data_IF_339278950191
#
_entry.id   IF_339278950191
#
_cell.length_a   1.000
_cell.length_b   1.000
_cell.length_c   1.000
_cell.angle_alpha   90.00
_cell.angle_beta   90.00
_cell.angle_gamma   90.00
#
_symmetry.space_group_name_H-M   'P 1'
#
loop_
_entity.id
_entity.type
_entity.pdbx_description
1 polymer ?
#
# COMPACT_ATOMS: atom_id res chain seq x y z
N UNK A 1 -25.54 24.99 -34.18
CA UNK A 1 -26.56 25.47 -33.30
C UNK A 1 -25.34 25.98 -32.38
N UNK A 2 -24.91 27.23 -32.39
CA UNK A 2 -23.44 27.67 -31.22
C UNK A 2 -23.69 27.69 -29.52
N UNK A 3 -23.34 27.53 -29.09
CA UNK A 3 -22.91 28.06 -27.98
C UNK A 3 -21.79 28.67 -27.54
N UNK A 4 -21.00 29.19 -27.52
CA UNK A 4 -19.74 30.12 -26.78
C UNK A 4 -19.79 29.67 -25.30
N UNK A 5 -18.27 29.61 -25.35
CA UNK A 5 -17.46 29.83 -24.16
C UNK A 5 -17.72 30.96 -22.85
N UNK A 6 -16.56 30.57 -21.97
CA UNK A 6 -17.70 31.97 -20.64
C UNK A 6 -16.43 32.66 -20.71
N UNK A 7 -16.97 33.60 -21.75
CA UNK A 7 -16.25 34.68 -21.49
C UNK A 7 -17.11 36.51 -21.09
N UNK A 8 -18.45 36.32 -20.39
CA UNK A 8 -19.57 37.26 -20.54
C UNK A 8 -19.42 37.75 -19.14
N UNK A 9 -18.70 36.91 -17.65
CA UNK A 9 -18.96 37.15 -16.32
C UNK A 9 -17.68 38.26 -15.91
N UNK A 10 -16.84 38.58 -16.84
CA UNK A 10 -16.01 39.37 -16.67
C UNK A 10 -15.79 41.06 -17.08
N UNK A 11 -17.06 41.19 -18.24
CA UNK A 11 -17.03 42.44 -18.23
C UNK A 11 -18.06 43.11 -17.48
N UNK A 12 -19.07 42.90 -16.85
CA UNK A 12 -20.42 43.36 -15.67
C UNK A 12 -19.20 44.21 -14.38
N UNK A 13 -18.23 43.35 -14.28
CA UNK A 13 -17.43 44.13 -13.17
C UNK A 13 -16.50 45.41 -13.39
N UNK A 14 -16.08 45.53 -14.49
CA UNK A 14 -15.34 46.76 -14.89
C UNK A 14 -16.33 47.87 -15.34
N UNK A 15 -17.22 47.66 -15.79
CA UNK A 15 -18.45 48.86 -16.32
C UNK A 15 -18.85 49.39 -14.83
N UNK A 16 -19.30 48.39 -13.87
CA UNK A 16 -19.65 49.59 -12.46
C UNK A 16 -18.71 50.34 -11.88
N UNK A 17 -17.47 50.00 -12.20
CA UNK A 17 -15.77 50.70 -11.53
C UNK A 17 -15.95 52.09 -12.03
N UNK A 18 -16.22 52.49 -13.92
CA UNK A 18 -16.11 53.57 -14.57
C UNK A 18 -17.12 54.15 -13.95
N UNK A 19 -18.12 54.08 -13.79
CA UNK A 19 -19.76 54.72 -13.51
C UNK A 19 -19.66 55.36 -12.21
N UNK A 20 -18.40 54.66 -11.26
CA UNK A 20 -18.87 55.78 -9.61
C UNK A 20 -17.73 56.58 -9.69
N UNK A 21 -16.51 56.39 -10.68
CA UNK A 21 -15.56 57.42 -10.91
C UNK A 21 -16.30 58.67 -11.63
N UNK A 22 -17.04 58.74 -12.37
CA UNK A 22 -17.49 59.57 -13.38
C UNK A 22 -18.84 60.38 -12.21
N UNK A 23 -19.56 60.45 -11.22
CA UNK A 23 -20.63 61.23 -10.44
C UNK A 23 -19.80 61.99 -9.29
N UNK A 24 -18.36 61.46 -9.11
CA UNK A 24 -17.92 62.17 -7.92
C UNK A 24 -16.99 63.76 -8.56
N UNK A 25 -17.02 64.20 -10.08
CA UNK A 25 -16.48 64.83 -10.55
C UNK A 25 -17.13 66.48 -11.06
N UNK A 26 -18.63 66.47 -10.56
CA UNK A 26 -19.81 67.69 -11.01
C UNK A 26 -20.32 68.57 -9.69
N UNK A 27 -19.64 68.09 -8.53
CA UNK A 27 -20.32 68.96 -7.19
C UNK A 27 -19.46 69.68 -6.53
N UNK A 28 -18.26 70.70 -7.18
CA UNK A 28 -17.57 70.97 -6.97
C UNK A 28 -17.54 72.64 -6.98
N UNK A 29 -18.71 73.35 -7.14
CA UNK A 29 -18.62 74.93 -7.27
C UNK A 29 -19.89 75.37 -6.11
N UNK A 30 -19.98 75.40 -5.37
CA UNK A 30 -20.58 76.32 -4.68
C UNK A 30 -19.98 76.04 -3.00
N UNK A 31 -19.79 77.38 -2.58
CA UNK A 31 -19.37 77.90 -0.96
C UNK A 31 -18.88 76.96 -0.26
N UNK A 32 -17.11 78.16 -0.03
CA UNK A 32 -16.05 78.06 1.27
C UNK A 32 -16.14 77.36 2.44
N UNK A 33 -15.56 76.53 3.05
CA UNK A 33 -15.22 76.55 4.42
C UNK A 33 -15.03 75.40 5.10
N UNK A 34 -13.94 75.37 5.44
CA UNK A 34 -13.89 74.10 6.41
C UNK A 34 -12.87 72.74 5.57
N UNK A 35 -11.57 72.67 5.62
CA UNK A 35 -10.49 71.86 4.95
C UNK A 35 -9.94 71.04 6.10
N UNK A 36 -10.53 70.89 7.48
CA UNK A 36 -9.95 69.96 8.31
C UNK A 36 -10.64 68.87 9.08
N UNK A 37 -12.10 68.85 8.84
CA UNK A 37 -13.33 67.65 9.30
C UNK A 37 -13.25 66.92 8.28
N UNK A 38 -13.02 66.76 7.32
CA UNK A 38 -14.02 66.18 6.26
C UNK A 38 -12.57 64.82 6.15
N UNK A 39 -11.57 65.37 6.26
CA UNK A 39 -10.19 64.33 6.47
C UNK A 39 -10.04 63.20 7.36
N UNK A 40 -10.44 64.03 8.40
CA UNK A 40 -10.73 62.43 9.70
C UNK A 40 -11.91 61.64 9.60
N UNK A 41 -13.36 62.59 8.91
CA UNK A 41 -14.27 61.64 8.87
C UNK A 41 -13.99 60.89 7.40
N UNK A 42 -13.11 60.58 6.76
CA UNK A 42 -12.99 59.95 5.71
C UNK A 42 -11.68 58.79 6.11
N UNK A 43 -10.65 59.45 6.83
CA UNK A 43 -9.68 58.60 7.69
C UNK A 43 -10.23 57.57 8.70
N UNK A 44 -11.30 58.01 9.37
CA UNK A 44 -12.26 57.37 10.34
C UNK A 44 -13.09 56.07 9.27
N UNK A 45 -13.58 56.81 8.78
CA UNK A 45 -14.48 55.69 7.38
C UNK A 45 -13.56 54.53 6.65
N UNK A 46 -12.08 55.02 6.37
CA UNK A 46 -11.37 53.62 5.61
C UNK A 46 -10.79 53.15 6.35
N UNK A 47 -10.36 53.41 7.99
CA UNK A 47 -10.47 52.58 9.26
C UNK A 47 -10.81 51.65 9.55
N UNK A 48 -12.95 52.17 9.57
CA UNK A 48 -13.44 51.38 9.74
C UNK A 48 -14.04 50.54 8.64
N UNK A 49 -13.72 50.95 7.41
CA UNK A 49 -13.85 49.86 6.40
C UNK A 49 -12.76 48.68 6.36
N UNK A 50 -11.11 48.98 6.67
CA UNK A 50 -10.78 48.25 6.74
C UNK A 50 -10.59 47.10 8.35
N UNK A 51 -11.29 47.80 9.35
CA UNK A 51 -11.24 47.08 10.34
C UNK A 51 -12.56 46.01 10.24
N UNK A 52 -13.94 46.24 9.10
CA UNK A 52 -14.88 45.66 8.83
C UNK A 52 -14.57 44.48 7.71
N UNK A 53 -13.31 44.68 6.73
CA UNK A 53 -12.89 43.47 6.02
C UNK A 53 -11.50 43.03 6.67
N UNK A 54 -11.09 43.17 7.60
CA UNK A 54 -10.62 41.95 8.29
C UNK A 54 -11.14 41.25 9.50
N UNK A 55 -11.88 41.87 9.63
CA UNK A 55 -13.02 41.24 10.58
C UNK A 55 -13.82 40.40 9.42
N UNK A 56 -13.87 40.65 9.09
CA UNK A 56 -14.71 39.45 7.66
C UNK A 56 -13.68 38.58 7.07
N UNK A 57 -12.56 39.04 6.86
CA UNK A 57 -11.06 37.53 6.63
C UNK A 57 -11.04 36.73 8.15
N UNK A 58 -11.41 37.09 9.15
CA UNK A 58 -11.08 36.23 10.55
C UNK A 58 -12.13 35.04 10.71
N UNK A 59 -13.17 34.99 9.89
CA UNK A 59 -14.82 34.13 9.94
C UNK A 59 -14.21 33.17 9.19
N UNK A 60 -13.06 32.88 8.47
CA UNK A 60 -12.54 31.65 7.80
C UNK A 60 -11.56 30.66 8.39
N UNK A 61 -12.65 29.72 8.83
CA UNK A 61 -11.90 28.34 9.36
C UNK A 61 -11.29 28.00 10.87
N UNK A 62 -11.73 27.10 11.78
CA UNK A 62 -11.10 26.69 12.68
C UNK A 62 -9.27 26.62 12.30
N UNK A 63 -8.80 27.23 12.72
CA UNK A 63 -6.99 26.82 12.00
C UNK A 63 -6.71 25.42 12.91
N UNK A 64 -7.41 25.07 13.85
CA UNK A 64 -6.87 23.58 14.21
C UNK A 64 -7.70 22.82 13.83
N UNK A 65 -8.26 22.28 12.79
CA UNK A 65 -8.69 20.97 12.07
C UNK A 65 -7.65 19.77 12.24
N UNK A 66 -8.04 18.80 13.35
CA UNK A 66 -7.13 17.72 12.64
C UNK A 66 -6.89 16.88 12.00
N UNK A 67 -7.96 17.08 11.27
CA UNK A 67 -7.88 16.59 9.45
C UNK A 67 -9.04 17.46 8.63
N UNK A 68 -8.78 17.22 7.01
CA UNK A 68 -9.40 18.00 6.47
C UNK A 68 -10.77 17.72 6.53
N UNK A 69 -11.83 18.37 6.46
CA UNK A 69 -13.82 18.24 7.02
C UNK A 69 -13.91 16.73 5.46
N UNK A 70 -13.65 17.36 4.73
CA UNK A 70 -13.74 16.73 3.56
C UNK A 70 -13.61 14.57 3.64
N UNK A 71 -12.55 14.83 3.63
CA UNK A 71 -12.30 13.21 4.46
C UNK A 71 -12.74 12.81 5.84
N UNK A 72 -13.53 13.95 6.75
CA UNK A 72 -14.16 13.69 7.75
C UNK A 72 -15.58 12.70 7.51
N UNK A 73 -15.81 13.30 6.21
CA UNK A 73 -17.77 12.35 5.51
C UNK A 73 -17.65 10.89 5.36
N UNK A 74 -15.97 11.21 4.34
CA UNK A 74 -15.25 9.63 3.80
C UNK A 74 -15.28 8.62 5.10
N UNK A 75 -14.97 6.93 4.42
CA UNK A 75 -14.71 6.06 5.80
C UNK A 75 -13.62 5.72 5.68
N UNK A 76 -12.47 6.70 6.48
CA UNK A 76 -11.37 7.13 5.90
C UNK A 76 -10.60 6.44 7.85
N UNK A 77 -9.59 5.84 7.45
CA UNK A 77 -8.51 5.43 9.07
C UNK A 77 -7.94 6.25 8.85
N UNK A 78 -7.50 7.14 9.87
CA UNK A 78 -6.26 8.16 9.81
C UNK A 78 -5.13 7.16 10.87
N UNK A 79 -4.00 7.20 10.83
CA UNK A 79 -2.87 6.83 11.49
C UNK A 79 -1.96 7.67 11.50
N UNK A 80 -0.60 7.00 12.07
CA UNK A 80 0.65 7.38 12.24
C UNK A 80 1.95 6.49 11.55
N UNK A 81 2.82 6.71 10.91
CA UNK A 81 4.12 5.69 10.94
C UNK A 81 5.10 6.41 11.21
N UNK A 82 6.41 5.90 11.73
CA UNK A 82 7.51 6.43 11.96
C UNK A 82 8.38 7.00 11.60
N UNK A 83 8.76 5.65 10.27
CA UNK A 83 9.79 5.58 9.64
C UNK A 83 9.05 4.89 8.27
N UNK A 84 9.52 6.38 6.64
CA UNK A 84 9.13 5.01 5.90
C UNK A 84 10.00 3.81 5.36
N UNK A 85 8.98 2.90 4.77
CA UNK A 85 9.01 1.35 4.55
C UNK A 85 10.76 1.70 3.68
N UNK A 86 11.41 0.65 3.96
CA UNK A 86 12.33 0.68 2.76
C UNK A 86 12.10 -0.02 2.01
N UNK A 87 11.20 -1.33 1.97
CA UNK A 87 11.11 -2.54 0.98
C UNK A 87 9.57 -2.42 0.62
N UNK A 88 8.98 -2.65 -0.17
CA UNK A 88 7.60 -2.63 -0.90
C UNK A 88 7.50 -3.39 -1.99
N UNK A 89 8.46 -4.20 -1.92
CA UNK A 89 8.84 -5.28 -2.86
C UNK A 89 8.83 -6.83 -1.93
N UNK A 90 7.52 -7.72 -2.46
CA UNK A 90 7.44 -9.13 -1.29
C UNK A 90 8.98 -9.68 -1.48
N UNK A 91 9.65 -9.50 -2.04
CA UNK A 91 10.94 -10.38 -2.58
C UNK A 91 11.64 -10.17 -1.30
N UNK A 92 12.02 -8.52 -1.14
CA UNK A 92 12.65 -7.84 -0.43
C UNK A 92 12.68 -7.74 0.98
N UNK A 93 11.06 -7.52 1.39
CA UNK A 93 10.20 -6.85 3.00
C UNK A 93 10.62 -8.00 3.27
N UNK A 94 10.90 -7.20 4.72
CA UNK A 94 10.99 -8.63 6.20
C UNK A 94 11.10 -7.48 7.31
N UNK A 95 10.68 -6.66 7.18
CA UNK A 95 10.61 -5.66 7.95
C UNK A 95 9.47 -5.41 8.98
N UNK A 96 9.32 -5.21 10.52
CA UNK A 96 7.94 -5.10 10.93
C UNK A 96 7.16 -3.90 10.27
N UNK A 97 7.73 -2.54 10.25
CA UNK A 97 7.22 -1.33 9.51
C UNK A 97 6.60 -1.35 8.30
N UNK A 98 7.42 -2.40 7.35
CA UNK A 98 6.80 -2.82 6.17
C UNK A 98 5.30 -3.45 6.02
N UNK A 99 5.23 -4.24 6.81
CA UNK A 99 3.83 -4.89 7.06
C UNK A 99 2.67 -4.33 6.94
N UNK A 100 2.18 -3.12 7.64
CA UNK A 100 1.49 -2.61 7.55
C UNK A 100 0.15 -2.78 5.79
N UNK A 101 1.64 -2.07 4.87
CA UNK A 101 1.52 -1.87 3.62
C UNK A 101 1.61 -3.11 3.03
N UNK A 102 2.70 -4.06 2.97
CA UNK A 102 2.82 -5.29 2.32
C UNK A 102 1.76 -6.14 2.42
N UNK A 103 1.13 -6.31 3.29
CA UNK A 103 0.26 -7.53 3.97
C UNK A 103 -1.67 -6.68 3.53
N UNK A 104 -1.85 -5.57 3.46
CA UNK A 104 -3.12 -4.94 2.61
C UNK A 104 -2.80 -5.25 1.30
N UNK A 105 -1.21 -5.30 0.61
CA UNK A 105 -1.51 -5.14 -0.56
C UNK A 105 -1.17 -6.44 -1.34
N UNK A 106 -0.56 -7.48 -0.69
CA UNK A 106 0.16 -8.37 -0.99
C UNK A 106 -0.92 -9.49 -0.29
N UNK A 107 -1.11 -10.96 -1.04
CA UNK A 107 -1.72 -12.22 -0.51
C UNK A 107 -0.91 -13.30 -0.10
N UNK A 108 -0.07 -13.54 0.47
CA UNK A 108 0.45 -14.96 0.59
C UNK A 108 -0.77 -16.07 1.12
N UNK A 109 0.17 -17.85 0.73
CA UNK A 109 -1.47 -18.40 0.72
C UNK A 109 -1.71 -18.68 1.73
N UNK A 110 -1.35 -18.33 2.59
CA UNK A 110 -1.79 -18.84 4.52
C UNK A 110 -1.80 -17.20 4.97
N UNK A 111 -2.87 -17.30 6.19
CA UNK A 111 -2.78 -16.13 7.22
C UNK A 111 -3.06 -16.76 8.80
N UNK A 112 -2.43 -16.00 9.65
CA UNK A 112 -3.35 -16.23 10.86
C UNK A 112 -4.69 -16.02 10.69
N UNK A 113 -5.31 -16.69 11.97
CA UNK A 113 -6.85 -16.22 12.37
C UNK A 113 -6.02 -15.57 13.55
N UNK A 114 -6.68 -14.05 13.21
CA UNK A 114 -6.64 -13.06 14.42
C UNK A 114 -7.28 -13.18 15.64
N UNK A 115 -8.37 -13.92 15.84
CA UNK A 115 -8.97 -13.87 17.08
C UNK A 115 -9.10 -15.38 17.99
N UNK A 116 -7.86 -16.53 17.10
CA UNK A 116 -8.03 -17.12 18.09
C UNK A 116 -6.70 -17.79 18.79
N UNK A 117 -6.39 -17.75 20.00
CA UNK A 117 -5.27 -18.08 20.98
C UNK A 117 -5.45 -19.76 21.80
N UNK A 118 -4.44 -19.98 21.19
CA UNK A 118 -3.08 -19.60 20.47
C UNK A 118 -3.47 -19.67 19.09
N UNK A 119 -2.76 -18.66 18.16
CA UNK A 119 -2.52 -18.23 16.80
C UNK A 119 -2.55 -19.93 15.59
N UNK A 120 -3.96 -20.06 15.33
CA UNK A 120 -3.78 -20.94 14.21
C UNK A 120 -3.77 -20.13 12.55
N UNK A 121 -3.09 -21.02 11.64
CA UNK A 121 -2.93 -20.84 10.48
C UNK A 121 -4.65 -21.07 9.49
N UNK A 122 -4.92 -20.66 8.82
CA UNK A 122 -6.01 -20.13 7.92
C UNK A 122 -5.80 -20.07 6.56
N UNK A 123 -6.46 -20.79 5.20
CA UNK A 123 -6.37 -20.61 4.10
C UNK A 123 -6.55 -18.78 3.55
N UNK A 124 -5.48 -18.24 3.02
CA UNK A 124 -5.66 -17.06 2.76
C UNK A 124 -6.32 -17.03 1.00
N UNK A 125 -5.49 -17.61 0.56
CA UNK A 125 -5.59 -17.79 -1.26
C UNK A 125 -5.82 -19.19 -1.54
N UNK A 126 -5.81 -19.87 -0.53
CA UNK A 126 -5.97 -21.59 -1.15
C UNK A 126 -7.02 -21.86 -0.50
N UNK A 127 -7.72 -22.99 -1.39
CA UNK A 127 -9.06 -23.23 -0.71
C UNK A 127 -9.10 -23.97 0.24
N UNK A 128 -8.17 -24.87 0.84
CA UNK A 128 -7.60 -25.73 2.30
C UNK A 128 -5.98 -25.52 2.72
N UNK A 129 -5.80 -25.87 4.15
CA UNK A 129 -4.33 -26.31 4.18
C UNK A 129 -3.76 -26.69 3.38
N UNK A 130 -2.77 -26.48 2.88
CA UNK A 130 -1.47 -27.41 2.08
C UNK A 130 -1.79 -29.11 2.54
N UNK A 131 -1.74 -29.82 1.64
CA UNK A 131 -1.46 -31.74 1.79
C UNK A 131 -0.05 -31.68 2.01
N UNK A 132 0.01 -32.37 2.67
CA UNK A 132 1.63 -33.08 2.79
C UNK A 132 2.08 -34.24 2.80
N UNK A 133 3.00 -34.78 1.56
CA UNK A 133 3.56 -36.40 1.08
C UNK A 133 4.82 -36.17 1.49
N UNK A 134 5.38 -36.99 2.24
CA UNK A 134 6.63 -37.53 2.30
C UNK A 134 7.29 -38.40 1.13
N UNK A 135 8.58 -38.00 0.84
CA UNK A 135 9.58 -38.61 0.20
C UNK A 135 10.88 -39.47 0.09
N UNK A 136 11.03 -40.77 -0.07
CA UNK A 136 12.36 -41.48 0.30
C UNK A 136 13.01 -40.88 -0.98
N UNK A 137 14.49 -41.11 -0.26
CA UNK A 137 15.56 -41.05 -1.74
C UNK A 137 15.54 -41.57 -3.16
N UNK A 138 14.58 -42.72 -2.91
CA UNK A 138 14.74 -43.19 -4.28
C UNK A 138 12.98 -42.18 -5.07
N UNK A 139 12.26 -41.45 -4.25
CA UNK A 139 11.28 -41.27 -4.86
C UNK A 139 9.91 -41.93 -4.10
N UNK A 140 10.16 -42.21 -3.37
CA UNK A 140 8.75 -43.23 -3.35
C UNK A 140 7.96 -42.48 -2.04
N UNK A 141 6.54 -42.66 -2.18
CA UNK A 141 6.07 -41.89 -0.86
C UNK A 141 6.13 -42.82 0.27
N UNK A 142 5.91 -41.66 1.10
CA UNK A 142 6.39 -42.80 2.82
C UNK A 142 5.08 -42.34 3.34
N UNK A 143 5.00 -43.30 4.41
CA UNK A 143 3.81 -43.22 5.64
C UNK A 143 3.83 -41.98 6.15
N UNK A 144 3.03 -41.44 6.77
CA UNK A 144 3.16 -40.18 7.28
C UNK A 144 3.63 -40.08 9.22
N UNK A 145 3.78 -41.55 9.24
CA UNK A 145 4.43 -41.77 10.57
C UNK A 145 5.69 -41.91 10.40
N UNK A 146 6.36 -42.11 9.26
CA UNK A 146 7.92 -42.06 9.29
C UNK A 146 8.45 -41.40 9.96
N UNK A 147 9.82 -41.88 10.36
CA UNK A 147 10.92 -41.08 11.11
C UNK A 147 11.70 -40.34 10.57
N UNK A 148 11.79 -38.82 10.94
CA UNK A 148 11.96 -38.13 10.22
C UNK A 148 13.37 -38.19 9.20
N UNK A 149 14.14 -38.88 10.20
CA UNK A 149 15.89 -39.30 9.38
C UNK A 149 15.61 -40.02 8.14
N UNK A 150 14.57 -40.78 7.70
CA UNK A 150 14.40 -41.54 6.82
C UNK A 150 13.37 -40.69 6.06
N UNK A 151 13.01 -39.38 6.12
CA UNK A 151 12.58 -38.52 5.26
C UNK A 151 13.74 -37.71 4.16
N UNK A 152 13.70 -38.21 3.05
CA UNK A 152 14.39 -37.10 1.81
C UNK A 152 13.78 -35.75 1.80
N UNK A 153 12.37 -35.96 1.57
CA UNK A 153 11.58 -34.93 1.22
C UNK A 153 10.31 -34.79 1.58
N UNK A 154 9.47 -33.44 1.78
CA UNK A 154 7.96 -33.09 2.04
C UNK A 154 7.85 -32.71 1.01
N UNK A 155 6.62 -33.22 0.23
CA UNK A 155 5.62 -32.59 -0.60
C UNK A 155 4.79 -31.49 -0.70
N UNK A 156 4.42 -30.29 -0.49
CA UNK A 156 3.66 -29.30 -0.23
C UNK A 156 2.38 -29.29 -1.72
N UNK A 157 1.32 -29.80 -1.27
CA UNK A 157 0.68 -29.02 -2.68
C UNK A 157 -0.48 -28.13 -1.75
N UNK A 158 -0.12 -27.06 -3.04
CA UNK A 158 -1.11 -25.92 -2.48
C UNK A 158 -2.48 -26.13 -3.63
N UNK A 159 -3.73 -25.90 -3.06
CA UNK A 159 -4.74 -25.64 -4.03
C UNK A 159 -5.25 -24.14 -4.02
N UNK A 160 -5.06 -23.27 -5.20
CA UNK A 160 -5.42 -22.39 -4.88
C UNK A 160 -6.76 -21.74 -5.09
N UNK A 161 -7.49 -20.70 -4.87
CA UNK A 161 -8.78 -20.56 -4.78
C UNK A 161 -8.94 -19.87 -6.08
N UNK A 162 -9.50 -20.46 -7.21
CA UNK A 162 -10.20 -19.64 -8.35
C UNK A 162 -10.86 -18.36 -7.96
N UNK A 163 -10.45 -17.10 -9.31
CA UNK A 163 -11.52 -16.30 -9.23
C UNK A 163 -11.01 -14.77 -8.33
N UNK A 164 -9.60 -15.47 -8.35
CA UNK A 164 -8.57 -13.92 -6.98
C UNK A 164 -8.24 -13.03 -8.31
N UNK A 165 -8.31 -12.02 -8.23
CA UNK A 165 -8.35 -10.88 -9.18
C UNK A 165 -7.24 -10.09 -8.51
N UNK A 166 -5.92 -9.81 -9.27
CA UNK A 166 -5.04 -8.61 -9.03
C UNK A 166 -5.44 -7.63 -8.99
N UNK A 167 -5.23 -6.47 -8.47
CA UNK A 167 -5.75 -4.99 -8.29
C UNK A 167 -5.36 -4.42 -9.82
N UNK A 168 -5.89 -3.43 -10.27
CA UNK A 168 -5.79 -3.17 -11.65
C UNK A 168 -4.84 -2.20 -12.03
N UNK A 169 -4.26 -2.69 -13.07
CA UNK A 169 -2.40 -2.19 -13.11
C UNK A 169 -2.15 -1.87 -14.63
N UNK A 170 -1.22 -1.26 -14.95
CA UNK A 170 -0.87 -0.98 -16.36
C UNK A 170 -0.55 -1.90 -16.99
N UNK A 171 0.05 -2.86 -15.97
CA UNK A 171 0.71 -4.31 -16.48
C UNK A 171 0.09 -5.02 -17.30
N UNK A 172 -1.34 -5.11 -16.51
CA UNK A 172 -2.30 -6.16 -17.32
C UNK A 172 -3.24 -5.42 -18.41
N UNK A 173 -2.87 -4.09 -18.85
CA UNK A 173 -3.50 -3.25 -19.96
C UNK A 173 -3.32 -3.96 -21.08
N UNK A 174 -4.24 -4.06 -21.91
CA UNK A 174 -4.37 -4.85 -23.00
C UNK A 174 -4.93 -4.40 -24.29
N UNK A 175 -4.42 -3.65 -25.37
CA UNK A 175 -5.23 -3.70 -26.49
C UNK A 175 -6.31 -4.72 -27.29
N UNK A 176 -7.09 -4.02 -28.13
CA UNK A 176 -8.19 -5.02 -28.64
C UNK A 176 -7.72 -5.95 -29.24
N UNK A 177 -6.37 -6.17 -29.78
CA UNK A 177 -5.81 -7.19 -30.16
C UNK A 177 -5.30 -8.77 -29.52
N UNK A 178 -5.54 -8.56 -28.28
CA UNK A 178 -4.75 -8.80 -26.64
C UNK A 178 -3.57 -8.48 -26.70
N UNK A 179 -2.88 -7.83 -27.20
CA UNK A 179 -1.54 -7.84 -26.87
C UNK A 179 -1.19 -6.73 -25.65
N UNK A 180 -0.34 -6.89 -24.95
CA UNK A 180 -0.35 -6.09 -24.18
C UNK A 180 0.66 -4.18 -24.03
N UNK A 181 -0.26 -3.31 -23.69
CA UNK A 181 -0.43 -2.34 -24.17
C UNK A 181 0.67 -1.30 -23.62
N UNK A 182 1.59 -1.84 -22.24
CA UNK A 182 2.63 -1.23 -21.81
C UNK A 182 3.86 -2.49 -21.44
N UNK A 183 4.24 -3.60 -21.75
CA UNK A 183 5.37 -4.12 -21.92
C UNK A 183 6.16 -3.65 -22.82
N UNK A 184 6.12 -3.02 -23.94
CA UNK A 184 7.26 -2.64 -24.72
C UNK A 184 7.15 -1.06 -24.90
N UNK A 185 7.41 -0.31 -23.64
CA UNK A 185 7.67 1.06 -23.82
C UNK A 185 8.99 1.29 -23.87
N UNK A 186 9.31 2.80 -24.66
CA UNK A 186 10.64 3.69 -24.39
C UNK A 186 10.21 4.54 -23.30
N UNK A 187 11.23 4.66 -23.19
CA UNK A 187 11.55 6.04 -22.09
C UNK A 187 10.89 7.05 -22.39
N UNK A 188 11.04 7.38 -23.50
CA UNK A 188 10.01 8.46 -24.15
C UNK A 188 8.11 8.65 -23.71
N UNK A 189 7.93 6.99 -23.84
CA UNK A 189 6.62 6.84 -23.69
C UNK A 189 6.43 7.04 -22.36
N UNK A 190 7.08 7.19 -21.21
CA UNK A 190 7.05 7.04 -19.88
C UNK A 190 7.53 8.54 -18.98
N UNK A 191 7.46 9.47 -19.91
CA UNK A 191 7.62 11.32 -19.92
C UNK A 191 6.41 11.48 -19.11
N UNK A 192 6.82 12.11 -17.83
CA UNK A 192 6.06 13.02 -16.96
C UNK A 192 5.25 11.65 -16.22
N UNK A 193 5.41 10.29 -16.53
CA UNK A 193 4.91 9.26 -15.48
C UNK A 193 5.13 9.22 -14.24
N UNK A 194 4.90 9.11 -12.90
CA UNK A 194 5.34 9.19 -11.82
C UNK A 194 5.08 7.54 -10.62
N UNK A 195 3.53 7.56 -11.40
CA UNK A 195 2.75 6.70 -10.49
C UNK A 195 2.16 5.81 -11.56
N UNK A 196 2.27 4.02 -11.00
CA UNK A 196 0.88 3.57 -12.02
C UNK A 196 0.00 4.00 -12.65
N UNK A 197 -0.92 4.87 -12.11
CA UNK A 197 -2.08 5.31 -12.36
C UNK A 197 -2.24 6.96 -12.83
N UNK A 198 -1.24 7.10 -13.24
CA UNK A 198 -1.03 8.12 -14.32
C UNK A 198 -1.30 7.49 -15.70
N UNK A 199 -0.57 6.40 -15.86
CA UNK A 199 -1.13 5.64 -16.98
C UNK A 199 -2.82 5.46 -17.50
N UNK A 200 -2.88 5.83 -19.08
CA UNK A 200 -4.18 5.82 -19.25
C UNK A 200 -5.62 4.71 -19.01
N UNK A 201 -4.47 3.75 -19.03
CA UNK A 201 -5.25 2.24 -19.30
C UNK A 201 -5.15 1.13 -18.06
N UNK A 202 -5.96 0.44 -17.57
CA UNK A 202 -5.48 -0.28 -16.67
C UNK A 202 -5.98 -1.71 -16.79
N UNK A 203 -5.55 -2.75 -16.28
CA UNK A 203 -6.27 -4.11 -16.44
C UNK A 203 -6.59 -4.76 -15.53
N UNK A 204 -6.64 -6.11 -15.63
CA UNK A 204 -6.29 -7.39 -14.33
C UNK A 204 -6.27 -8.73 -15.18
N UNK A 205 -6.16 -9.34 -13.98
CA UNK A 205 -6.18 -10.62 -14.39
C UNK A 205 -6.13 -11.84 -13.48
N UNK A 206 -6.86 -12.85 -13.41
CA UNK A 206 -6.74 -14.13 -12.67
C UNK A 206 -5.31 -14.25 -12.15
N UNK A 207 -5.25 -14.22 -10.60
CA UNK A 207 -3.80 -15.48 -9.73
C UNK A 207 -3.95 -16.80 -10.03
N UNK A 208 -2.96 -17.37 -10.69
CA UNK A 208 -2.46 -18.00 -10.89
C UNK A 208 -1.37 -19.06 -10.41
N UNK A 209 -1.51 -20.43 -10.21
CA UNK A 209 -0.15 -21.33 -9.95
C UNK A 209 1.08 -20.91 -9.96
N UNK A 210 0.94 -20.09 -11.57
CA UNK A 210 2.46 -19.83 -12.20
C UNK A 210 2.34 -18.52 -11.29
N UNK A 211 1.90 -17.75 -10.88
CA UNK A 211 2.20 -16.37 -10.18
C UNK A 211 3.15 -16.62 -9.13
N UNK A 212 2.79 -17.94 -8.05
CA UNK A 212 3.37 -18.38 -7.08
C UNK A 212 4.80 -19.16 -7.67
N UNK A 213 4.77 -19.92 -8.24
CA UNK A 213 6.36 -20.19 -8.84
C UNK A 213 6.96 -19.36 -9.26
N UNK A 214 6.15 -18.00 -10.01
CA UNK A 214 7.23 -16.97 -10.18
C UNK A 214 8.03 -16.11 -9.36
N UNK A 215 7.49 -16.09 -8.24
CA UNK A 215 7.86 -15.53 -7.41
C UNK A 215 8.47 -16.31 -5.96
N UNK A 216 8.51 -17.36 -6.19
CA UNK A 216 9.69 -18.48 -5.14
C UNK A 216 10.96 -18.54 -6.09
N UNK A 217 10.72 -18.51 -7.65
CA UNK A 217 12.36 -18.49 -8.62
C UNK A 217 12.35 -16.89 -8.43
N UNK A 218 11.66 -15.98 -8.39
CA UNK A 218 11.90 -14.33 -8.18
C UNK A 218 13.26 -13.95 -6.98
N UNK A 219 12.95 -14.94 -5.98
CA UNK A 219 13.94 -15.08 -4.77
C UNK A 219 15.21 -15.10 -4.50
N UNK A 220 15.68 -15.81 -5.82
CA UNK A 220 16.92 -16.11 -6.72
C UNK A 220 17.87 -14.88 -7.20
N UNK A 221 16.71 -13.94 -7.33
CA UNK A 221 17.25 -12.54 -7.84
C UNK A 221 18.46 -11.98 -7.15
N UNK A 222 19.46 -11.42 -8.61
CA UNK A 222 21.32 -10.98 -7.78
C UNK A 222 20.51 -9.63 -8.05
N UNK A 223 19.54 -9.03 -8.49
CA UNK A 223 19.24 -7.50 -8.16
C UNK A 223 18.72 -6.43 -7.07
N UNK A 224 18.23 -7.36 -6.44
CA UNK A 224 17.74 -7.08 -5.33
C UNK A 224 18.36 -8.14 -4.15
N UNK A 225 18.39 -7.27 -2.72
CA UNK A 225 18.32 -8.57 -1.31
C UNK A 225 17.17 -9.33 -1.33
N UNK A 226 17.31 -10.05 -1.37
CA UNK A 226 16.13 -11.62 -0.82
C UNK A 226 16.15 -11.97 0.54
N UNK A 227 16.21 -11.02 1.88
CA UNK A 227 16.20 -11.46 3.26
C UNK A 227 16.21 -13.04 3.24
N UNK A 228 14.91 -13.41 2.58
CA UNK A 228 14.49 -15.00 2.82
C UNK A 228 15.53 -15.91 2.39
N UNK A 229 15.97 -15.65 1.14
CA UNK A 229 16.74 -16.61 0.17
C UNK A 229 17.83 -17.33 0.55
N UNK A 230 18.72 -17.08 1.51
CA UNK A 230 19.85 -17.67 1.68
C UNK A 230 19.34 -18.90 2.54
N UNK A 231 18.34 -18.57 3.43
CA UNK A 231 17.42 -19.79 4.24
C UNK A 231 16.55 -20.69 3.30
N UNK A 232 15.63 -19.99 2.81
CA UNK A 232 14.79 -21.08 1.31
C UNK A 232 15.89 -22.10 0.70
N UNK A 233 17.07 -21.44 0.09
CA UNK A 233 17.45 -22.13 -1.27
C UNK A 233 18.01 -23.54 -0.74
N UNK A 234 18.76 -23.43 1.00
CA UNK A 234 18.73 -24.97 1.44
C UNK A 234 17.81 -25.46 1.65
N UNK A 235 16.37 -25.21 1.88
CA UNK A 235 15.38 -25.88 2.52
C UNK A 235 13.89 -26.11 0.63
N UNK A 236 14.14 -25.12 -0.17
CA UNK A 236 13.41 -26.03 -1.59
C UNK A 236 14.86 -26.74 -2.42
N UNK A 237 13.79 -27.54 -2.74
CA UNK A 237 15.17 -28.51 -3.50
C UNK A 237 15.31 -27.36 -4.93
N UNK A 238 16.58 -28.11 -5.21
CA UNK A 238 17.09 -27.25 -6.36
C UNK A 238 17.15 -25.87 -6.43
N UNK A 239 16.83 -25.01 -4.83
CA UNK A 239 16.85 -23.81 -5.46
C UNK A 239 18.20 -23.15 -5.18
N UNK A 240 19.01 -23.47 -4.58
CA UNK A 240 20.69 -23.49 -4.70
C UNK A 240 21.41 -23.14 -5.57
N UNK A 241 21.00 -24.60 -6.41
CA UNK A 241 21.65 -24.87 -7.42
C UNK A 241 21.04 -23.52 -8.99
N UNK A 242 19.22 -23.08 -8.72
CA UNK A 242 19.01 -22.34 -9.53
C UNK A 242 19.76 -21.33 -9.08
N UNK A 243 19.47 -20.67 -7.90
CA UNK A 243 20.25 -18.94 -7.51
C UNK A 243 21.87 -19.13 -8.05
N UNK A 244 22.36 -20.09 -8.37
CA UNK A 244 24.04 -20.13 -9.05
C UNK A 244 23.59 -19.39 -10.83
N UNK A 245 22.58 -20.31 -11.12
CA UNK A 245 22.13 -20.41 -12.43
C UNK A 245 21.93 -18.68 -12.97
N UNK A 246 20.69 -18.33 -12.14
CA UNK A 246 20.48 -17.05 -12.52
C UNK A 246 21.47 -16.28 -12.23
N UNK A 247 22.25 -16.57 -10.98
CA UNK A 247 23.39 -15.26 -11.14
C UNK A 247 24.61 -15.50 -11.84
N UNK A 248 24.87 -16.33 -12.82
CA UNK A 248 25.89 -16.61 -13.82
C UNK A 248 24.96 -15.74 -15.01
N UNK A 249 23.94 -16.17 -15.41
CA UNK A 249 22.86 -15.33 -16.54
C UNK A 249 22.79 -14.30 -16.50
N UNK A 250 22.75 -13.32 -15.16
CA UNK A 250 22.32 -11.97 -14.63
C UNK A 250 24.23 -11.32 -14.78
N UNK A 251 25.11 -12.17 -14.94
CA UNK A 251 26.69 -11.57 -15.36
C UNK A 251 26.68 -11.50 -16.42
N UNK A 252 26.11 -12.24 -17.25
CA UNK A 252 26.10 -11.99 -18.96
C UNK A 252 24.98 -11.15 -19.33
N UNK A 253 24.45 -10.63 -18.48
CA UNK A 253 23.59 -9.66 -19.30
C UNK A 253 24.38 -7.99 -18.41
N UNK A 254 25.15 -8.15 -17.66
CA UNK A 254 26.11 -7.33 -17.89
C UNK A 254 27.46 -7.06 -18.76
N UNK A 255 27.30 -8.08 -19.43
CA UNK A 255 28.83 -8.31 -20.20
C UNK A 255 29.27 -6.58 -20.99
N UNK A 256 29.81 -6.19 -20.87
CA UNK A 256 30.32 -5.05 -21.94
C UNK A 256 29.54 -3.81 -21.43
N UNK A 257 28.81 -3.98 -20.24
CA UNK A 257 27.94 -2.33 -20.21
C UNK A 257 29.11 -1.83 -19.31
N UNK A 258 28.26 -0.87 -19.01
CA UNK A 258 29.49 0.30 -17.95
C UNK A 258 28.69 0.37 -16.58
N UNK A 259 29.64 0.74 -15.93
CA UNK A 259 29.12 0.97 -14.60
C UNK A 259 27.83 1.29 -14.27
N UNK A 260 27.67 2.62 -14.85
CA UNK A 260 26.18 3.25 -15.27
C UNK A 260 25.14 2.47 -15.45
N UNK A 261 25.14 1.80 -16.29
CA UNK A 261 24.13 1.16 -17.29
C UNK A 261 24.12 -0.14 -16.12
N UNK A 262 24.89 -0.74 -14.85
CA UNK A 262 24.56 -1.80 -14.20
C UNK A 262 23.91 -1.10 -12.46
N UNK A 263 24.61 -0.20 -12.53
CA UNK A 263 23.91 0.44 -11.99
C UNK A 263 22.75 0.55 -11.27
N UNK A 264 21.82 1.20 -9.72
CA UNK A 264 20.42 1.01 -9.45
C UNK A 264 19.74 1.89 -10.01
N UNK A 265 19.88 3.05 -10.91
CA UNK A 265 19.23 3.71 -12.06
C UNK A 265 19.59 3.70 -13.44
N UNK A 266 20.20 2.42 -13.55
CA UNK A 266 21.11 1.76 -14.97
C UNK A 266 19.93 1.18 -15.31
N UNK A 267 20.08 0.26 -16.52
CA UNK A 267 18.80 -0.66 -17.05
C UNK A 267 19.17 -1.87 -17.88
N UNK A 268 19.49 -3.12 -17.01
CA UNK A 268 19.47 -4.55 -17.36
C UNK A 268 18.40 -4.90 -18.22
N UNK A 269 18.23 -5.61 -19.41
CA UNK A 269 17.26 -6.88 -20.10
C UNK A 269 16.60 -6.76 -18.84
N UNK A 270 15.04 -7.13 -18.65
CA UNK A 270 14.38 -8.43 -17.68
C UNK A 270 15.02 -9.47 -17.86
N UNK A 271 14.67 -9.95 -16.21
CA UNK A 271 15.66 -11.02 -16.29
C UNK A 271 14.15 -12.01 -15.99
N UNK A 272 13.82 -12.81 -17.06
CA UNK A 272 12.77 -13.48 -16.85
C UNK A 272 12.95 -14.87 -16.21
N UNK A 273 12.56 -14.77 -14.93
CA UNK A 273 12.60 -16.09 -14.29
C UNK A 273 11.47 -17.36 -14.79
N UNK A 274 10.89 -17.13 -15.41
CA UNK A 274 10.10 -18.71 -16.64
C UNK A 274 11.11 -19.36 -17.50
N UNK A 275 12.11 -18.93 -17.98
CA UNK A 275 12.92 -18.84 -18.91
C UNK A 275 13.36 -20.26 -18.13
N UNK A 276 13.89 -20.68 -17.17
CA UNK A 276 14.74 -21.04 -16.14
C UNK A 276 14.17 -22.56 -15.00
N UNK A 277 14.16 -23.04 -15.40
CA UNK A 277 13.32 -24.77 -14.30
C UNK A 277 14.01 -24.54 -13.07
N UNK A 278 13.26 -24.61 -11.87
CA UNK A 278 13.23 -25.02 -10.55
C UNK A 278 12.98 -26.25 -10.22
N UNK A 279 13.39 -27.31 -9.84
CA UNK A 279 13.14 -28.86 -9.70
C UNK A 279 12.00 -28.88 -8.29
N UNK A 280 12.34 -28.25 -7.40
CA UNK A 280 11.63 -28.10 -6.08
C UNK A 280 10.01 -27.27 -6.71
N UNK A 281 9.59 -26.80 -7.53
CA UNK A 281 8.35 -25.90 -8.18
C UNK A 281 7.80 -26.74 -9.19
N UNK A 282 6.84 -27.40 -8.88
CA UNK A 282 6.09 -27.41 -10.24
C UNK A 282 4.87 -27.38 -10.16
N UNK A 283 4.06 -26.22 -11.64
CA UNK A 283 3.16 -26.13 -11.93
C UNK A 283 2.19 -27.21 -12.05
N UNK A 284 0.89 -27.71 -11.48
CA UNK A 284 0.50 -28.77 -11.87
C UNK A 284 -0.90 -28.42 -13.10
N UNK A 285 -1.42 -27.22 -12.71
CA UNK A 285 -2.48 -26.61 -13.15
C UNK A 285 -2.75 -25.55 -13.08
N UNK A 286 -3.46 -24.65 -13.54
CA UNK A 286 -3.91 -23.33 -13.11
C UNK A 286 -4.01 -22.69 -11.45
N UNK A 287 -4.32 -23.43 -11.67
CA UNK A 287 -4.64 -23.75 -9.59
C UNK A 287 -4.13 -24.50 -8.55
N UNK A 288 -3.00 -25.28 -8.86
CA UNK A 288 -2.67 -26.56 -8.17
C UNK A 288 -0.50 -26.34 -8.53
N UNK A 289 -0.25 -25.87 -6.94
CA UNK A 289 0.97 -25.87 -7.05
C UNK A 289 1.81 -26.62 -6.13
N UNK A 290 2.91 -27.46 -6.60
CA UNK A 290 3.65 -28.39 -5.98
C UNK A 290 4.85 -27.58 -5.40
N UNK A 291 5.49 -27.68 -4.06
CA UNK A 291 6.82 -27.24 -3.50
C UNK A 291 7.77 -28.35 -3.05
N UNK A 292 8.71 -28.90 -3.14
CA UNK A 292 8.96 -30.02 -2.36
C UNK A 292 10.17 -29.15 -2.16
N UNK A 293 10.50 -29.62 -0.46
CA UNK A 293 11.52 -29.13 0.77
C UNK A 293 12.16 -30.39 1.05
N UNK A 294 13.68 -29.96 0.96
CA UNK A 294 14.54 -31.10 1.95
C UNK A 294 14.31 -31.39 3.58
N UNK A 295 14.02 -32.79 3.20
CA UNK A 295 14.19 -33.58 4.65
C UNK A 295 12.48 -33.33 5.56
N UNK A 296 12.33 -33.80 6.36
CA UNK A 296 10.58 -32.92 7.01
C UNK A 296 11.01 -31.70 7.78
N UNK A 297 10.29 -31.06 7.19
CA UNK A 297 10.30 -29.67 7.34
C UNK A 297 8.77 -28.93 7.58
N UNK A 298 7.87 -29.47 8.80
CA UNK A 298 6.69 -28.80 9.29
C UNK A 298 6.32 -27.33 9.56
N UNK A 299 7.77 -26.75 9.78
CA UNK A 299 7.93 -25.62 10.00
C UNK A 299 7.60 -24.59 8.81
N UNK A 300 7.53 -25.30 7.48
CA UNK A 300 7.76 -24.41 6.19
C UNK A 300 6.24 -23.97 5.74
N UNK A 301 5.09 -24.30 6.82
CA UNK A 301 3.73 -24.06 6.47
C UNK A 301 3.42 -22.55 7.02
N UNK A 302 4.13 -22.18 8.04
CA UNK A 302 4.34 -20.70 8.75
C UNK A 302 5.05 -19.45 7.79
N UNK A 303 5.92 -20.36 7.04
CA UNK A 303 6.23 -19.40 5.49
C UNK A 303 5.59 -19.12 4.88
N UNK A 304 4.40 -19.91 4.43
CA UNK A 304 3.51 -19.50 3.41
C UNK A 304 2.59 -18.67 3.80
N UNK A 305 2.65 -17.94 5.09
CA UNK A 305 1.94 -16.87 5.55
C UNK A 305 2.98 -15.46 5.65
N UNK A 306 3.94 -15.77 4.86
CA UNK A 306 4.79 -14.53 4.74
C UNK A 306 4.79 -14.03 3.77
N UNK A 307 5.02 -12.70 3.70
CA UNK A 307 4.88 -11.69 2.41
C UNK A 307 5.43 -12.08 0.62
N UNK A 308 6.73 -12.75 1.14
CA UNK A 308 7.37 -13.33 0.01
C UNK A 308 7.10 -14.53 -0.51
N UNK A 309 6.66 -15.34 0.12
CA UNK A 309 5.38 -16.50 -0.55
C UNK A 309 3.93 -15.71 -1.46
N UNK A 310 3.91 -14.61 -1.38
CA UNK A 310 2.94 -13.94 -1.53
C UNK A 310 2.81 -14.15 -3.55
N UNK A 311 1.75 -14.17 -4.40
CA UNK A 311 2.23 -14.22 -6.41
C UNK A 311 2.83 -12.97 -6.59
N UNK A 312 3.92 -13.21 -7.65
CA UNK A 312 4.20 -12.01 -8.31
C UNK A 312 3.33 -12.44 -9.72
N UNK A 313 2.85 -11.88 -10.52
CA UNK A 313 2.61 -11.55 -11.66
C UNK A 313 4.00 -11.50 -13.04
N UNK A 314 4.20 -12.31 -13.72
CA UNK A 314 5.84 -11.86 -14.54
C UNK A 314 5.68 -10.77 -14.91
N UNK A 315 4.19 -10.23 -15.28
CA UNK A 315 3.93 -9.24 -16.15
C UNK A 315 4.24 -8.05 -15.24
N UNK A 316 3.97 -7.64 -14.27
CA UNK A 316 4.53 -6.49 -13.29
C UNK A 316 5.87 -6.12 -12.91
N UNK A 317 6.71 -7.71 -13.07
CA UNK A 317 7.99 -7.55 -13.54
C UNK A 317 8.55 -6.92 -14.12
N UNK A 318 8.14 -7.78 -15.38
CA UNK A 318 8.39 -7.23 -16.51
C UNK A 318 8.42 -5.53 -17.14
N UNK A 319 7.13 -5.12 -16.59
CA UNK A 319 6.58 -3.73 -16.51
C UNK A 319 7.60 -2.64 -15.98
N UNK A 320 7.82 -3.39 -15.17
CA UNK A 320 8.63 -2.51 -13.79
C UNK A 320 10.39 -2.66 -14.93
N UNK A 321 11.00 -3.74 -15.26
CA UNK A 321 12.22 -3.51 -15.47
C UNK A 321 12.67 -2.91 -16.78
N UNK A 322 11.58 -2.52 -17.49
CA UNK A 322 11.67 -1.66 -18.61
C UNK A 322 12.77 -0.06 -18.62
N UNK A 323 13.08 0.03 -19.37
CA UNK A 323 14.01 1.13 -18.85
C UNK A 323 13.57 2.76 -19.01
N UNK A 324 14.63 3.57 -17.79
CA UNK A 324 13.19 4.85 -17.24
C UNK A 324 12.55 4.30 -16.19
N UNK A 325 12.09 3.22 -15.59
CA UNK A 325 11.07 2.94 -14.99
C UNK A 325 11.89 3.33 -13.46
N UNK A 326 12.97 2.58 -13.37
CA UNK A 326 13.50 3.09 -11.64
C UNK A 326 14.28 4.51 -11.39
N UNK A 327 14.27 5.21 -12.52
CA UNK A 327 14.71 6.60 -12.52
C UNK A 327 13.41 7.09 -11.95
N UNK A 328 12.15 7.21 -12.42
CA UNK A 328 10.86 7.32 -12.04
C UNK A 328 10.47 7.16 -10.76
N UNK A 329 11.09 6.18 -9.64
CA UNK A 329 10.34 5.66 -9.19
C UNK A 329 9.59 4.77 -9.19
N UNK A 330 8.96 4.51 -10.42
CA UNK A 330 8.45 3.28 -11.08
C UNK A 330 8.78 2.04 -11.04
N UNK A 331 8.93 1.21 -9.39
CA UNK A 331 9.46 -0.13 -9.30
C UNK A 331 8.43 -0.75 -8.26
N UNK A 332 8.68 -2.10 -7.50
CA UNK A 332 7.78 -2.66 -6.94
C UNK A 332 8.33 -2.32 -5.54
N UNK A 333 9.47 -1.76 -4.77
CA UNK A 333 9.83 -0.88 -3.46
C UNK A 333 8.92 0.51 -3.22
N UNK A 334 8.14 0.95 -4.55
CA UNK A 334 7.48 2.17 -4.25
C UNK A 334 6.32 2.45 -4.25
N UNK A 335 5.79 0.91 -5.69
CA UNK A 335 3.81 0.86 -5.80
C UNK A 335 3.96 -1.07 -6.27
N UNK A 336 3.59 -1.39 -4.90
CA UNK A 336 3.51 -3.20 -5.01
C UNK A 336 2.28 -3.07 -5.28
N UNK A 337 1.86 -4.57 -6.10
CA UNK A 337 1.20 -5.16 -6.85
C UNK A 337 0.57 -6.35 -6.34
N UNK A 338 -0.33 -6.79 -5.80
CA UNK A 338 -1.37 -7.96 -5.54
C UNK A 338 -2.43 -7.94 -5.51
N UNK A 339 -2.99 -9.48 -5.26
CA UNK A 339 -4.50 -9.24 -5.18
C UNK A 339 -5.22 -8.54 -3.84
N UNK A 340 -4.73 -7.98 -2.75
CA UNK A 340 -5.18 -8.22 -1.02
C UNK A 340 -6.40 -7.05 -1.30
N UNK A 341 -6.71 -7.04 -0.28
CA UNK A 341 -7.63 -6.10 -0.12
C UNK A 341 -7.61 -4.41 -0.18
N UNK A 342 -6.54 -4.11 -0.46
CA UNK A 342 -5.89 -2.49 -0.41
C UNK A 342 -5.07 -2.78 -1.57
N UNK A 343 -4.94 -1.25 -2.44
CA UNK A 343 -3.24 -0.94 -3.26
C UNK A 343 -2.52 0.33 -2.29
N UNK A 344 -1.75 0.32 -2.82
CA UNK A 344 -0.92 1.63 -2.51
C UNK A 344 -1.42 2.69 -3.71
N UNK A 345 -2.24 3.98 -3.45
CA UNK A 345 -2.03 4.83 -4.55
C UNK A 345 -1.67 6.02 -4.32
N UNK A 346 -1.14 6.61 -3.12
CA UNK A 346 -0.34 7.50 -2.89
C UNK A 346 1.29 6.97 -2.06
N UNK A 347 2.33 7.57 -2.60
CA UNK A 347 3.78 7.27 -1.61
C UNK A 347 4.07 8.73 -2.11
N UNK A 348 4.28 9.28 -0.86
CA UNK A 348 5.53 10.29 -0.73
C UNK A 348 6.19 10.36 0.44
N UNK A 349 7.59 9.99 -0.02
CA UNK A 349 8.49 9.41 1.18
C UNK A 349 9.27 10.66 1.88
N UNK A 350 8.90 10.20 3.32
CA UNK A 350 9.30 10.59 4.80
C UNK A 350 7.91 12.09 4.40
N UNK A 351 6.67 11.66 4.35
CA UNK A 351 5.75 12.29 4.55
C UNK A 351 4.54 11.60 4.46
N UNK A 352 4.04 10.88 3.63
CA UNK A 352 2.82 10.18 3.45
C UNK A 352 2.00 9.07 2.52
N UNK A 353 1.51 7.75 2.78
CA UNK A 353 1.40 6.89 2.50
C UNK A 353 -0.42 6.68 2.12
N UNK A 354 -0.99 6.43 1.09
CA UNK A 354 -2.68 5.92 0.88
C UNK A 354 -2.85 5.01 0.22
N UNK A 355 -3.24 4.04 1.29
CA UNK A 355 -3.99 2.79 0.74
C UNK A 355 -5.51 2.91 0.43
N UNK A 356 -6.29 2.53 -0.67
CA UNK A 356 -7.54 2.80 -1.24
C UNK A 356 -8.15 1.29 -1.60
N UNK A 357 -8.94 1.04 -1.23
CA UNK A 357 -9.54 -0.43 -1.41
C UNK A 357 -9.79 -0.85 -2.74
N UNK A 358 -8.56 -1.77 -2.92
CA UNK A 358 -8.58 -2.69 -4.17
C UNK A 358 -10.49 -3.39 -4.64
N UNK A 359 -10.63 -2.72 -5.78
CA UNK A 359 -12.09 -2.73 -6.33
C UNK A 359 -12.34 -4.34 -6.81
N UNK A 360 -11.07 -4.77 -6.87
CA UNK A 360 -11.22 -6.50 -7.46
C UNK A 360 -11.07 -7.58 -6.26
N UNK A 361 -10.78 -6.84 -5.11
CA UNK A 361 -11.34 -7.74 -4.09
C UNK A 361 -11.78 -9.03 -3.52
N UNK A 362 -12.29 -9.85 -3.62
CA UNK A 362 -13.77 -11.15 -3.04
C UNK A 362 -14.06 -10.52 -1.97
N UNK A 363 -13.64 -9.65 -0.78
CA UNK A 363 -14.07 -9.92 0.03
C UNK A 363 -13.96 -10.86 1.20
N UNK A 364 -13.29 -11.07 1.69
CA UNK A 364 -13.58 -11.95 3.18
C UNK A 364 -14.22 -12.23 4.07
N UNK A 365 -15.32 -12.78 4.49
CA UNK A 365 -16.05 -12.57 5.45
C UNK A 365 -15.73 -12.15 7.03
N UNK A 366 -16.08 -11.29 7.71
CA UNK A 366 -15.16 -10.88 8.99
C UNK A 366 -15.53 -12.54 9.94
N UNK A 367 -14.22 -12.96 10.78
CA UNK A 367 -14.79 -14.26 11.98
C UNK A 367 -16.31 -14.46 12.37
N UNK A 368 -16.18 -15.24 12.29
CA UNK A 368 -17.37 -15.40 13.66
C UNK A 368 -17.15 -16.44 14.72
N UNK A 369 -16.02 -16.99 14.37
CA UNK A 369 -15.17 -17.38 16.01
C UNK A 369 -14.04 -16.82 16.85
N UNK A 370 -14.19 -16.77 18.32
CA UNK A 370 -13.31 -16.21 18.64
C UNK A 370 -13.13 -16.75 20.20
N UNK A 371 -12.32 -16.08 21.10
CA UNK A 371 -12.04 -16.62 22.43
C UNK A 371 -13.19 -16.54 23.43
N UNK A 372 -13.30 -17.37 24.68
CA UNK A 372 -14.18 -16.87 25.28
C UNK A 372 -14.36 -15.27 25.81
N UNK A 373 -15.14 -14.51 26.07
CA UNK A 373 -15.45 -13.10 26.37
C UNK A 373 -15.03 -12.19 24.79
N UNK A 374 -14.49 -12.52 23.74
CA UNK A 374 -14.19 -11.77 22.95
C UNK A 374 -16.08 -11.83 21.75
N UNK A 375 -17.25 -11.99 22.70
CA UNK A 375 -18.37 -11.73 22.14
C UNK A 375 -18.57 -10.76 22.82
N UNK A 376 -18.46 -10.70 24.47
CA UNK A 376 -19.01 -9.90 24.83
C UNK A 376 -18.01 -8.36 25.02
N UNK A 377 -16.59 -8.61 24.30
CA UNK A 377 -16.19 -7.10 24.03
C UNK A 377 -16.79 -6.62 22.83
N UNK A 378 -17.54 -7.15 22.15
CA UNK A 378 -18.05 -7.19 21.04
C UNK A 378 -17.63 -7.38 19.33
N UNK A 379 -16.35 -8.53 19.86
CA UNK A 379 -15.28 -8.28 18.43
C UNK A 379 -16.18 -9.41 17.34
N UNK A 380 -17.13 -9.68 18.17
CA UNK A 380 -17.81 -11.03 16.85
C UNK A 380 -18.96 -10.20 16.13
N UNK A 381 -19.22 -9.21 16.96
CA UNK A 381 -20.45 -7.96 15.93
C UNK A 381 -20.66 -8.41 14.36
N UNK A 382 -19.39 -8.31 13.55
CA UNK A 382 -19.46 -7.74 12.34
C UNK A 382 -19.25 -9.18 11.66
N UNK A 383 -19.58 -10.73 12.59
CA UNK A 383 -19.20 -11.64 11.92
C UNK A 383 -19.86 -11.98 10.61
N UNK A 384 -19.38 -12.18 9.30
CA UNK A 384 -19.83 -12.78 8.45
C UNK A 384 -19.97 -11.29 7.26
N UNK A 385 -19.79 -10.22 7.81
CA UNK A 385 -19.84 -9.14 6.83
C UNK A 385 -18.71 -9.00 6.51
N UNK A 386 -18.94 -8.63 5.13
CA UNK A 386 -17.41 -8.55 3.52
C UNK A 386 -16.09 -7.45 4.02
N UNK A 387 -15.14 -8.22 4.40
CA UNK A 387 -13.61 -6.82 4.83
C UNK A 387 -13.75 -6.44 3.28
N UNK A 388 -12.49 -5.23 3.24
CA UNK A 388 -12.31 -4.90 4.15
C UNK A 388 -13.45 -3.79 4.86
N UNK A 389 -13.96 -3.15 5.51
CA UNK A 389 -14.93 -2.36 6.42
C UNK A 389 -14.35 -0.68 6.03
N UNK A 390 -13.32 -0.78 5.99
CA UNK A 390 -12.53 1.10 5.56
C UNK A 390 -12.18 0.78 3.92
N UNK A 391 -13.03 2.00 3.63
CA UNK A 391 -12.10 2.67 2.08
C UNK A 391 -10.90 3.20 1.42
N UNK A 392 -10.60 4.21 2.55
CA UNK A 392 -8.35 4.37 2.39
C UNK A 392 -8.48 4.15 3.79
N UNK A 393 -7.17 4.08 4.54
CA UNK A 393 -6.33 4.42 4.84
C UNK A 393 -5.65 5.64 4.98
N UNK A 394 -5.36 6.69 5.43
CA UNK A 394 -4.43 7.92 5.09
C UNK A 394 -3.13 7.55 6.16
N UNK A 395 -2.10 7.42 6.04
CA UNK A 395 -1.01 7.37 7.00
C UNK A 395 0.13 8.43 6.93
N UNK A 396 0.59 9.19 7.85
CA UNK A 396 1.83 10.40 7.47
C UNK A 396 2.78 9.82 9.23
N UNK A 397 3.66 10.88 8.43
CA UNK A 397 5.06 10.29 9.02
C UNK A 397 4.65 11.01 10.63
N UNK A 398 5.08 10.26 11.44
CA UNK A 398 5.53 10.73 13.11
C UNK A 398 6.55 10.32 13.91
N UNK A 399 7.65 11.21 13.55
CA UNK A 399 8.89 10.44 14.15
C UNK A 399 9.04 10.51 15.57
N UNK A 400 8.30 11.34 16.52
CA UNK A 400 8.19 11.48 18.07
C UNK A 400 7.19 11.31 18.01
N UNK A 401 7.62 10.13 19.33
CA UNK A 401 6.57 9.50 20.00
C UNK A 401 5.33 10.58 20.91
N UNK A 402 5.93 11.42 21.94
CA UNK A 402 5.29 12.44 21.83
C UNK A 402 4.76 13.25 21.22
N UNK A 403 4.76 13.51 19.65
CA UNK A 403 3.97 13.89 19.17
C UNK A 403 2.59 13.01 18.96
N UNK A 404 3.18 11.50 18.18
CA UNK A 404 2.14 10.79 18.28
C UNK A 404 0.80 10.73 19.52
N UNK A 405 1.05 10.87 20.51
CA UNK A 405 0.21 10.61 21.49
C UNK A 405 -0.44 12.21 21.95
N UNK A 406 0.07 13.21 21.37
CA UNK A 406 -1.13 14.46 21.49
C UNK A 406 -1.84 14.27 20.43
N UNK A 407 -1.16 14.16 19.17
CA UNK A 407 -2.07 14.49 18.02
C UNK A 407 -3.24 13.17 17.81
N UNK A 408 -2.95 11.85 18.00
CA UNK A 408 -4.07 11.07 18.45
C UNK A 408 -5.49 11.43 19.66
N UNK A 409 -4.81 12.40 20.47
CA UNK A 409 -5.59 12.71 21.36
C UNK A 409 -6.71 13.72 21.21
N UNK A 410 -5.44 14.29 20.10
CA UNK A 410 -6.50 16.04 19.63
C UNK A 410 -7.30 15.36 17.84
N UNK A 411 -7.32 13.75 18.03
CA UNK A 411 -8.27 13.18 16.86
C UNK A 411 -7.61 13.44 15.19
N UNK A 412 -6.39 13.64 15.25
CA UNK A 412 -5.52 13.61 14.17
C UNK A 412 -5.39 12.10 13.57
N UNK A 413 -5.72 11.55 14.85
CA UNK A 413 -5.33 10.12 14.54
C UNK A 413 -6.77 9.08 15.00
N UNK A 414 -7.20 7.82 14.46
CA UNK A 414 -8.33 6.82 14.37
C UNK A 414 -7.40 5.96 15.52
N UNK A 415 -6.17 5.03 14.56
CA UNK A 415 -4.89 4.59 15.74
C UNK A 415 -3.72 5.41 15.58
N UNK A 416 -2.97 4.92 16.46
CA UNK A 416 -1.82 5.88 16.62
C UNK A 416 -0.62 5.56 15.92
N UNK A 417 -0.82 3.86 15.80
CA UNK A 417 0.10 3.31 15.01
C UNK A 417 -0.51 2.11 14.24
N UNK A 418 -0.16 1.63 12.84
CA UNK A 418 -0.68 0.31 12.43
C UNK A 418 0.38 -0.47 12.71
N UNK A 419 1.92 -0.35 12.95
CA UNK A 419 2.57 -1.34 12.76
C UNK A 419 2.90 -2.19 14.10
N UNK A 420 2.31 -1.15 15.08
CA UNK A 420 2.87 -1.61 16.51
C UNK A 420 1.19 -1.03 17.39
N UNK A 421 1.27 -2.03 18.73
CA UNK A 421 -0.01 -1.96 19.37
C UNK A 421 0.63 -0.94 20.75
N UNK A 422 2.20 -0.92 20.94
CA UNK A 422 3.03 -0.52 22.06
C UNK A 422 2.58 0.68 22.65
N UNK A 423 2.03 1.74 21.89
CA UNK A 423 1.08 3.08 22.27
C UNK A 423 -0.16 3.17 22.60
N UNK A 424 -0.95 2.10 22.33
CA UNK A 424 -2.20 1.61 23.25
C UNK A 424 -2.17 0.88 24.24
N UNK A 425 -1.31 -0.33 24.60
CA UNK A 425 -0.47 -0.72 25.78
C UNK A 425 -0.25 0.60 26.93
N UNK A 426 0.29 1.61 26.61
CA UNK A 426 1.09 2.58 27.44
C UNK A 426 0.03 3.31 28.32
N UNK A 427 -1.43 3.76 26.93
CA UNK A 427 -2.79 4.14 27.34
C UNK A 427 -3.58 3.54 28.65
N UNK A 428 -3.80 2.14 28.12
CA UNK A 428 -4.47 1.26 29.50
C UNK A 428 -3.56 1.05 30.75
N UNK A 429 -2.14 1.30 30.33
CA UNK A 429 -1.61 1.23 31.83
C UNK A 429 -1.82 2.45 32.60
N UNK A 430 -1.80 3.65 31.35
CA UNK A 430 -1.99 4.79 32.45
C UNK A 430 -3.18 5.29 32.58
N UNK A 431 -4.39 3.99 32.21
CA UNK A 431 -5.52 4.63 32.66
C UNK A 431 -5.62 3.60 34.03
N UNK A 432 -5.09 2.75 33.97
CA UNK A 432 -5.14 1.53 35.17
C UNK A 432 -4.49 2.11 36.64
N UNK A 433 -3.62 2.70 36.51
CA UNK A 433 -2.73 3.44 37.09
C UNK A 433 -3.07 4.92 37.77
N UNK A 434 -4.12 5.19 37.08
CA UNK A 434 -4.23 6.54 37.20
C UNK A 434 -3.08 7.76 37.20
N UNK A 435 -2.34 7.46 35.92
CA UNK A 435 -0.93 8.34 36.17
C UNK A 435 -0.91 8.76 34.40
N UNK A 436 0.12 9.39 34.55
CA UNK A 436 -0.20 10.60 32.90
C UNK A 436 -0.91 11.07 32.42
N UNK A 437 -1.71 10.50 31.37
CA UNK A 437 -2.93 11.00 30.86
C UNK A 437 -4.45 10.44 30.96
N UNK A 438 -4.34 9.75 32.38
CA UNK A 438 -5.46 8.94 32.07
C UNK A 438 -7.01 9.95 32.24
N UNK A 439 -6.74 10.83 32.68
CA UNK A 439 -7.87 11.89 33.05
C UNK A 439 -8.07 12.44 31.65
N UNK A 440 -7.43 12.44 30.68
CA UNK A 440 -7.71 13.24 29.78
C UNK A 440 -8.78 12.18 28.59
N UNK A 441 -7.87 11.11 28.14
CA UNK A 441 -8.31 9.59 28.01
C UNK A 441 -10.05 9.29 28.10
N UNK A 442 -10.00 9.53 29.31
CA UNK A 442 -11.49 8.76 30.34
C UNK A 442 -12.22 10.13 30.19
N UNK A 443 -12.17 11.09 30.08
CA UNK A 443 -13.02 12.27 29.73
C UNK A 443 -13.32 12.77 28.50
N UNK A 444 -12.56 12.05 27.43
CA UNK A 444 -12.42 12.09 25.57
C UNK A 444 -13.41 10.74 26.12
N UNK A 445 -13.40 9.74 26.39
CA UNK A 445 -13.91 8.76 25.93
C UNK A 445 -13.73 7.89 25.17
N UNK A 446 -12.39 7.83 25.21
CA UNK A 446 -11.30 6.94 24.32
C UNK A 446 -11.32 5.61 24.30
N UNK A 447 -11.74 5.13 23.25
CA UNK A 447 -11.84 3.49 23.55
C UNK A 447 -10.74 2.87 22.99
N UNK A 448 -9.96 2.18 23.77
CA UNK A 448 -8.92 1.32 23.04
C UNK A 448 -8.87 -0.36 22.94
N UNK A 449 -8.49 -0.94 22.44
CA UNK A 449 -9.08 -2.04 21.76
C UNK A 449 -8.29 -3.33 22.88
#
# INVERSE_FOLDING_TARGET
>A
MTSKTPLARRFSLMRAFFICHSACAKVQHLLKIKPMFSQIKRFHFFATCTVALSLLVGCGGVTNEPVPKALLAENVLFSSYQESPKYLDSTSSYSNNETPWTYAVYEPPLKYHYLKRPYELEPRTLTELPSVKFLSKEGKELPVQTPADQIAQSVFELKIQPGILYQPHPAFAKKEDGQYRYLSLKESDIEGMRRPYDFEHMGSRELLAEDYAYAIKRLATPRIKSPSFGFLSEKIVGLTDYGKQIKTFNEKLKEGKSAREVGPLGHLPWLDFREHALSGVEVLDAHTLKIRVVGKYPQFKYWLAMTFFSPIPWEVDAFYAQDGMSRRNLNPDTWPVGTGPYMLTEYVPNSRMELVRNPNYRGVPYPCEGEPGDQEKGLLKDCGKRTPFIDKVVSVIEKEGTSVATKFIQGYYDIPQLERGEPGIGYQVSIQDGTGRAKELLERKIQLP
#
